data_IF_279589993025
#
_entry.id   IF_279589993025
#
_cell.length_a   1.000
_cell.length_b   1.000
_cell.length_c   1.000
_cell.angle_alpha   90.00
_cell.angle_beta   90.00
_cell.angle_gamma   90.00
#
_symmetry.space_group_name_H-M   'P 1'
#
loop_
_entity.id
_entity.type
_entity.pdbx_description
1 polymer ?
#
# COMPACT_ATOMS: atom_id res chain seq x y z
N UNK A 1 37.87 30.69 -27.25
CA UNK A 1 37.15 29.56 -26.15
C UNK A 1 35.87 29.29 -26.29
N UNK A 2 35.41 28.37 -25.93
CA UNK A 2 33.87 27.56 -26.47
C UNK A 2 33.30 27.66 -25.48
N UNK A 3 32.94 28.42 -24.79
CA UNK A 3 31.81 28.21 -23.84
C UNK A 3 30.06 28.00 -24.48
N UNK A 4 29.82 27.12 -24.46
CA UNK A 4 28.07 26.92 -24.18
C UNK A 4 27.35 27.24 -22.62
N UNK A 5 27.27 28.53 -22.38
CA UNK A 5 26.30 28.71 -21.62
C UNK A 5 24.96 28.16 -21.70
N UNK A 6 24.46 26.20 -21.67
CA UNK A 6 23.58 26.25 -21.63
C UNK A 6 23.01 26.58 -20.45
N UNK A 7 22.13 27.26 -20.77
CA UNK A 7 20.77 27.99 -19.57
C UNK A 7 20.40 27.01 -19.33
N UNK A 8 20.02 27.16 -18.13
CA UNK A 8 18.97 26.37 -17.01
C UNK A 8 17.66 25.77 -17.71
N UNK A 9 17.16 26.27 -18.30
CA UNK A 9 16.25 25.83 -19.07
C UNK A 9 16.44 24.92 -20.20
N UNK A 10 17.71 25.24 -21.19
CA UNK A 10 17.92 23.94 -21.80
C UNK A 10 18.87 22.87 -21.33
N UNK A 11 19.37 23.26 -19.91
CA UNK A 11 19.47 22.06 -19.03
C UNK A 11 18.42 20.91 -18.53
N UNK A 12 17.68 21.84 -18.10
CA UNK A 12 16.19 21.12 -17.54
C UNK A 12 15.62 20.48 -18.53
N UNK A 13 15.04 20.90 -19.82
CA UNK A 13 14.59 20.45 -20.90
C UNK A 13 15.49 19.02 -21.55
N UNK A 14 16.84 19.18 -21.78
CA UNK A 14 18.43 17.69 -21.91
C UNK A 14 17.91 16.91 -20.96
N UNK A 15 17.78 17.18 -19.75
CA UNK A 15 18.33 16.26 -18.14
C UNK A 15 16.61 15.68 -18.31
N UNK A 16 15.61 16.94 -18.42
CA UNK A 16 14.49 15.92 -17.90
C UNK A 16 13.66 15.14 -19.35
N UNK A 17 14.43 14.94 -20.85
CA UNK A 17 14.66 13.71 -21.86
C UNK A 17 15.14 12.77 -21.43
N UNK A 18 16.31 12.72 -21.09
CA UNK A 18 17.07 11.82 -20.31
C UNK A 18 16.83 11.18 -19.59
N UNK A 19 15.97 12.01 -18.69
CA UNK A 19 15.06 11.13 -16.91
C UNK A 19 14.47 10.84 -17.57
N UNK A 20 13.48 10.83 -18.73
CA UNK A 20 12.44 10.25 -18.96
C UNK A 20 12.14 8.81 -19.72
N UNK A 21 13.49 9.09 -20.72
CA UNK A 21 14.47 8.14 -21.43
C UNK A 21 14.84 6.62 -20.04
N UNK A 22 15.39 6.98 -19.17
CA UNK A 22 16.36 6.12 -18.40
C UNK A 22 15.17 5.83 -17.55
N UNK A 23 14.42 6.90 -17.09
CA UNK A 23 13.34 5.92 -15.78
C UNK A 23 11.91 5.87 -16.63
N UNK A 24 12.01 5.66 -18.01
CA UNK A 24 10.76 4.36 -18.61
C UNK A 24 12.13 3.10 -18.69
N UNK A 25 13.29 2.95 -19.38
CA UNK A 25 14.32 1.78 -19.33
C UNK A 25 14.07 0.99 -17.75
N UNK A 26 14.63 2.09 -16.59
CA UNK A 26 14.81 1.51 -15.08
C UNK A 26 13.10 0.88 -14.63
N UNK A 27 12.30 1.70 -15.14
CA UNK A 27 10.99 1.14 -14.53
C UNK A 27 10.41 -0.01 -15.21
N UNK A 28 10.64 -0.25 -16.65
CA UNK A 28 10.48 -1.57 -16.85
C UNK A 28 11.26 -2.52 -16.75
N UNK A 29 12.62 -2.15 -16.49
CA UNK A 29 13.46 -3.62 -16.27
C UNK A 29 12.83 -4.19 -14.09
N UNK A 30 12.19 -3.14 -13.27
CA UNK A 30 12.36 -3.36 -11.94
C UNK A 30 11.14 -3.64 -11.87
N UNK A 31 10.03 -2.80 -12.84
CA UNK A 31 8.68 -3.57 -12.77
C UNK A 31 7.78 -4.06 -13.54
N UNK A 32 8.44 -4.24 -15.19
CA UNK A 32 8.20 -4.81 -16.09
C UNK A 32 7.66 -6.02 -16.10
N UNK A 33 7.69 -7.00 -15.19
CA UNK A 33 7.37 -8.49 -14.97
C UNK A 33 5.76 -8.07 -14.08
N UNK A 34 5.64 -7.19 -13.59
CA UNK A 34 4.27 -6.80 -12.76
C UNK A 34 3.53 -6.02 -14.09
N UNK A 35 2.72 -6.99 -14.60
CA UNK A 35 1.75 -6.79 -15.95
C UNK A 35 0.41 -6.06 -14.28
N UNK A 36 -0.43 -5.49 -14.63
CA UNK A 36 -1.62 -5.07 -13.77
C UNK A 36 -2.26 -6.64 -14.07
N UNK A 37 -2.28 -7.58 -13.29
CA UNK A 37 -3.21 -8.15 -13.29
C UNK A 37 -4.36 -7.67 -13.26
N UNK A 38 -5.62 -7.62 -14.91
CA UNK A 38 -6.56 -7.36 -15.09
C UNK A 38 -7.38 -7.94 -13.72
N UNK A 39 -7.58 -7.69 -12.80
CA UNK A 39 -8.54 -8.29 -11.75
C UNK A 39 -9.59 -8.11 -12.64
N UNK A 40 -9.62 -9.59 -12.46
CA UNK A 40 -10.92 -10.44 -12.80
C UNK A 40 -11.78 -10.90 -11.17
N UNK A 41 -11.86 -10.22 -10.42
CA UNK A 41 -12.18 -10.20 -8.94
C UNK A 41 -12.51 -8.49 -8.09
N UNK A 42 -12.98 -7.87 -9.52
CA UNK A 42 -12.73 -6.48 -8.88
C UNK A 42 -13.85 -6.52 -7.56
N UNK A 43 -14.75 -7.13 -7.73
CA UNK A 43 -15.42 -7.26 -7.04
C UNK A 43 -16.23 -7.67 -5.57
N UNK A 44 -14.70 -8.13 -5.18
CA UNK A 44 -14.57 -8.91 -4.04
C UNK A 44 -13.62 -7.81 -2.95
N UNK A 45 -13.00 -6.58 -3.44
CA UNK A 45 -12.09 -5.87 -2.95
C UNK A 45 -12.12 -5.30 -1.78
N UNK A 46 -13.44 -4.93 -1.34
CA UNK A 46 -13.78 -4.03 -0.06
C UNK A 46 -14.22 -4.99 1.21
N UNK A 47 -13.66 -4.67 2.72
CA UNK A 47 -13.75 -5.54 3.65
C UNK A 47 -14.38 -4.77 4.54
N UNK A 48 -15.55 -4.94 4.97
CA UNK A 48 -16.30 -4.45 6.37
C UNK A 48 -15.39 -4.18 7.67
N UNK A 49 -15.64 -3.52 8.72
CA UNK A 49 -15.16 -3.35 9.86
C UNK A 49 -15.01 -4.71 10.70
N UNK A 50 -16.11 -5.75 10.39
CA UNK A 50 -16.08 -6.75 11.11
C UNK A 50 -15.14 -8.00 10.58
N UNK A 51 -14.51 -8.00 8.86
CA UNK A 51 -14.28 -8.86 8.85
C UNK A 51 -12.70 -8.13 8.95
N UNK A 52 -12.47 -6.83 8.79
CA UNK A 52 -10.30 -6.42 9.32
C UNK A 52 -10.86 -6.82 11.16
N UNK A 53 -11.80 -6.63 11.74
CA UNK A 53 -11.13 -7.19 13.25
C UNK A 53 -10.99 -8.36 13.29
N UNK A 54 -11.94 -9.07 12.46
CA UNK A 54 -11.11 -10.45 12.41
C UNK A 54 -10.11 -10.82 11.89
N UNK A 55 -9.51 -10.24 10.63
CA UNK A 55 -8.45 -10.36 9.94
C UNK A 55 -7.77 -10.31 10.96
N UNK A 56 -7.40 -9.22 11.53
CA UNK A 56 -6.13 -8.97 12.81
C UNK A 56 -6.11 -9.39 13.83
N UNK A 57 -7.35 -9.94 13.99
CA UNK A 57 -8.06 -10.67 15.19
C UNK A 57 -7.46 -9.86 16.34
N UNK A 58 -8.41 -8.44 16.31
CA UNK A 58 -8.11 -7.03 16.84
C UNK A 58 -9.81 -6.94 17.73
N UNK A 59 -10.04 -6.00 18.83
CA UNK A 59 -11.37 -5.43 19.17
C UNK A 59 -11.22 -4.36 18.07
N UNK A 60 -13.02 -4.05 18.03
CA UNK A 60 -13.34 -2.88 16.99
C UNK A 60 -13.17 -1.80 17.94
N UNK A 61 -12.63 -1.62 19.19
CA UNK A 61 -12.50 -0.17 19.48
C UNK A 61 -10.80 0.17 19.46
N UNK A 62 -9.75 -1.05 18.97
CA UNK A 62 -8.66 -0.74 18.61
C UNK A 62 -8.62 -0.35 17.41
N UNK A 63 -9.38 -0.89 15.92
CA UNK A 63 -9.50 -0.61 14.45
C UNK A 63 -10.12 0.89 14.62
N UNK A 64 -10.76 1.16 15.41
CA UNK A 64 -11.02 2.73 15.73
C UNK A 64 -10.33 3.86 16.27
N UNK A 65 -9.15 3.16 17.08
CA UNK A 65 -8.26 4.05 17.38
C UNK A 65 -7.59 4.45 16.14
N UNK A 66 -6.95 3.20 15.45
CA UNK A 66 -6.03 3.44 14.54
C UNK A 66 -6.37 4.04 13.28
N UNK A 67 -7.72 3.97 13.15
CA UNK A 67 -8.50 5.17 12.06
C UNK A 67 -7.98 6.47 12.85
N UNK A 68 -8.51 6.54 13.77
CA UNK A 68 -8.42 7.94 14.30
C UNK A 68 -6.88 9.00 14.48
N UNK A 69 -5.97 7.93 14.70
CA UNK A 69 -4.19 8.02 14.43
C UNK A 69 -3.72 7.85 13.16
N UNK A 70 -4.81 7.70 12.40
CA UNK A 70 -4.34 7.51 10.62
C UNK A 70 -3.17 6.43 10.26
N UNK A 71 -3.35 5.62 10.96
CA UNK A 71 -2.77 4.07 10.92
C UNK A 71 -3.21 3.33 9.84
N UNK A 72 -4.50 3.50 9.56
CA UNK A 72 -5.13 2.55 8.63
C UNK A 72 -6.38 3.81 8.07
N UNK A 73 -6.34 3.87 6.84
CA UNK A 73 -7.16 4.36 5.92
C UNK A 73 -8.10 3.06 5.88
N UNK A 74 -9.75 4.30 5.60
CA UNK A 74 -10.90 3.77 5.72
C UNK A 74 -11.71 4.53 4.69
N UNK A 75 -12.67 4.12 3.59
CA UNK A 75 -12.92 4.52 2.90
C UNK A 75 -14.47 4.82 3.50
N UNK A 76 -14.80 5.79 3.64
CA UNK A 76 -16.65 6.17 4.12
C UNK A 76 -17.50 5.84 3.21
N UNK A 77 -18.60 5.15 2.88
CA UNK A 77 -19.74 5.00 2.02
C UNK A 77 -21.46 5.05 3.08
N UNK A 78 -21.82 6.18 2.99
CA UNK A 78 -23.20 6.22 4.24
C UNK A 78 -22.25 6.33 5.69
N UNK A 79 -23.34 5.63 6.42
CA UNK A 79 -22.93 5.04 7.65
C UNK A 79 -22.04 4.09 7.89
N UNK A 80 -21.44 3.34 6.70
CA UNK A 80 -20.57 2.29 6.70
C UNK A 80 -19.25 2.85 6.57
N UNK A 81 -18.28 2.17 7.17
CA UNK A 81 -16.60 1.61 7.05
C UNK A 81 -16.05 0.39 6.04
N UNK A 82 -15.63 0.95 4.82
CA UNK A 82 -14.82 -0.18 3.86
C UNK A 82 -13.43 0.48 4.14
N UNK A 83 -12.79 -0.86 4.18
CA UNK A 83 -11.24 -1.03 3.85
C UNK A 83 -10.87 -1.29 2.88
N UNK A 84 -9.83 -1.44 1.36
CA UNK A 84 -9.33 -1.99 0.67
C UNK A 84 -8.89 -3.50 1.26
N UNK A 85 -9.30 -4.80 0.52
CA UNK A 85 -8.64 -5.98 1.23
C UNK A 85 -7.24 -5.84 1.08
N UNK A 86 -6.63 -5.74 -0.33
CA UNK A 86 -4.95 -5.25 -0.70
C UNK A 86 -3.91 -4.53 0.25
N UNK A 87 -4.74 -3.37 0.54
CA UNK A 87 -3.97 -2.57 1.34
C UNK A 87 -4.00 -3.42 2.82
N UNK A 88 -5.51 -3.49 3.68
CA UNK A 88 -4.96 -4.19 4.89
C UNK A 88 -4.54 -5.15 4.43
N UNK A 89 -4.71 -6.63 3.85
CA UNK A 89 -3.28 -7.62 3.55
C UNK A 89 -1.65 -7.11 3.26
N UNK A 90 -1.30 -5.95 2.78
CA UNK A 90 -0.11 -5.39 2.32
C UNK A 90 0.37 -4.45 3.70
N UNK A 91 -0.97 -3.71 5.12
CA UNK A 91 -0.51 -3.14 6.25
C UNK A 91 -0.50 -4.07 6.99
N UNK A 92 -0.99 -5.49 6.97
CA UNK A 92 -0.61 -6.47 8.02
C UNK A 92 0.63 -7.32 7.49
N UNK A 93 1.30 -7.70 6.70
CA UNK A 93 2.32 -7.75 5.75
C UNK A 93 3.63 -6.72 6.73
N UNK A 94 3.40 -5.89 6.29
CA UNK A 94 4.34 -4.92 6.70
C UNK A 94 4.64 -4.35 8.15
N UNK A 95 3.75 -4.44 9.13
CA UNK A 95 3.18 -3.88 10.71
C UNK A 95 3.67 -5.21 11.53
N UNK A 96 3.23 -6.44 10.53
CA UNK A 96 3.26 -7.26 11.83
C UNK A 96 4.13 -8.69 11.06
N UNK A 97 5.12 -8.30 10.51
CA UNK A 97 6.23 -8.97 9.68
C UNK A 97 7.28 -9.23 10.69
N UNK A 98 7.30 -8.74 11.93
CA UNK A 98 8.12 -8.89 12.64
C UNK A 98 8.27 -9.47 14.02
N UNK A 99 7.29 -10.69 14.36
CA UNK A 99 7.73 -11.35 15.37
C UNK A 99 6.81 -12.78 15.42
N UNK A 100 7.22 -14.33 15.73
CA UNK A 100 6.82 -15.03 15.83
C UNK A 100 6.03 -15.43 16.61
N UNK A 101 5.10 -16.70 16.30
CA UNK A 101 4.11 -16.99 17.57
C UNK A 101 3.67 -16.31 18.71
N UNK A 102 2.04 -15.50 17.87
CA UNK A 102 0.90 -15.26 18.79
C UNK A 102 1.05 -16.39 20.06
N UNK A 103 1.38 -16.61 21.39
CA UNK A 103 0.56 -16.93 22.31
C UNK A 103 -0.72 -17.79 22.17
N UNK A 104 -0.82 -18.78 21.55
CA UNK A 104 -2.82 -19.49 21.57
C UNK A 104 -3.09 -19.07 22.87
N UNK A 105 -3.52 -17.82 23.11
CA UNK A 105 -4.71 -17.61 24.22
C UNK A 105 -5.89 -18.90 24.15
N UNK A 106 -5.73 -20.38 24.50
CA UNK A 106 -6.47 -21.45 24.33
C UNK A 106 -5.95 -22.89 24.90
N UNK A 107 -5.46 -22.63 25.76
CA UNK A 107 -5.84 -23.85 26.57
C UNK A 107 -5.77 -23.60 28.02
N UNK A 108 -6.94 -23.47 28.27
CA UNK A 108 -8.03 -23.51 29.79
C UNK A 108 -8.90 -24.52 29.08
N UNK A 109 -8.54 -26.08 29.52
CA UNK A 109 -9.63 -26.78 30.08
C UNK A 109 -9.05 -28.10 30.08
N UNK A 110 -9.49 -28.20 31.57
CA UNK A 110 -9.07 -29.49 32.47
C UNK A 110 -7.52 -30.05 33.00
#
# INVERSE_FOLDING_TARGET
>A
MRYLPMTLQEFREEFTKLFDQKADEFFNRVFGGTKPRKNEGAEESLMTTNEVTAYFDISRTTLNNWIRQDKIMSIKKGNQRFFDRAYIERYKKVNFSFNERLPTYLSKHV
#
